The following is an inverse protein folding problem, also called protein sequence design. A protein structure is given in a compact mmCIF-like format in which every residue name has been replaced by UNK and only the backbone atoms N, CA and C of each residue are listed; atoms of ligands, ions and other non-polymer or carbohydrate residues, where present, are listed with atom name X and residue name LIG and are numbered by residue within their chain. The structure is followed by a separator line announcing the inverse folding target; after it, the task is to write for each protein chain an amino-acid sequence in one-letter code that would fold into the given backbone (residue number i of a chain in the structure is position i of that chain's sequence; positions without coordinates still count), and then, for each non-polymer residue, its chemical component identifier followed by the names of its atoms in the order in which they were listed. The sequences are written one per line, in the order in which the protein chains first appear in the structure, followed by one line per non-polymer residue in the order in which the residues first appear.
data_IF_833438265068
#
_entry.id   IF_833438265068
#
_cell.length_a   1.000
_cell.length_b   1.000
_cell.length_c   1.000
_cell.angle_alpha   90.00
_cell.angle_beta   90.00
_cell.angle_gamma   90.00
#
_symmetry.space_group_name_H-M   'P 1'
#
loop_
_entity.id
_entity.type
_entity.pdbx_description
1 polymer ?
#
# COMPACT_ATOMS: atom_id res chain seq x y z
N UNK A 1 -14.88 -8.68 9.68
CA UNK A 1 -15.81 -9.56 8.40
C UNK A 1 -14.88 -10.92 8.54
N UNK A 2 -14.76 -11.97 8.83
CA UNK A 2 -14.39 -13.18 8.35
C UNK A 2 -15.32 -13.01 6.87
N UNK A 3 -14.11 -12.58 5.90
CA UNK A 3 -14.16 -13.32 5.00
C UNK A 3 -12.92 -14.43 4.32
N UNK A 4 -13.84 -15.73 4.78
CA UNK A 4 -13.48 -16.93 4.93
C UNK A 4 -12.77 -17.33 3.51
N UNK A 5 -11.82 -16.54 2.94
CA UNK A 5 -10.83 -16.64 2.32
C UNK A 5 -10.63 -18.36 1.87
N UNK A 6 -10.45 -19.15 1.53
CA UNK A 6 -10.07 -20.64 2.03
C UNK A 6 -8.90 -20.69 0.75
N UNK A 7 -7.92 -21.22 1.55
CA UNK A 7 -7.01 -21.70 0.60
C UNK A 7 -7.53 -22.00 -1.09
N UNK A 8 -7.67 -23.14 -0.90
CA UNK A 8 -8.24 -23.53 -1.94
C UNK A 8 -9.33 -22.41 -3.17
N UNK A 9 -9.50 -21.28 -2.33
CA UNK A 9 -10.06 -19.61 -2.65
C UNK A 9 -9.14 -19.44 -3.83
N UNK A 10 -7.51 -19.34 -3.21
CA UNK A 10 -6.55 -18.26 -3.21
C UNK A 10 -6.05 -19.42 -4.25
N UNK A 11 -6.06 -20.63 -4.39
CA UNK A 11 -5.32 -21.45 -5.45
C UNK A 11 -5.98 -20.92 -7.22
N UNK A 12 -7.08 -21.29 -6.30
CA UNK A 12 -8.12 -20.92 -7.98
C UNK A 12 -7.90 -19.94 -7.92
N UNK A 13 -7.78 -18.67 -7.88
CA UNK A 13 -7.79 -17.46 -7.99
C UNK A 13 -6.48 -17.25 -9.01
N UNK A 14 -5.28 -17.98 -8.51
CA UNK A 14 -4.02 -17.74 -8.87
C UNK A 14 -3.71 -18.24 -10.42
N UNK A 15 -4.61 -19.12 -10.30
CA UNK A 15 -5.09 -20.20 -11.42
C UNK A 15 -5.35 -19.41 -13.02
N UNK A 16 -5.84 -18.23 -12.58
CA UNK A 16 -6.82 -17.02 -13.68
C UNK A 16 -5.80 -15.94 -14.13
N UNK A 17 -4.62 -15.98 -12.99
CA UNK A 17 -4.05 -15.19 -13.43
C UNK A 17 -2.87 -15.29 -14.80
N UNK A 18 -2.75 -13.83 -15.51
CA UNK A 18 -2.21 -13.66 -16.95
C UNK A 18 -0.98 -13.10 -17.15
N UNK A 19 0.12 -13.50 -17.09
CA UNK A 19 1.24 -12.61 -16.81
C UNK A 19 1.15 -11.45 -18.25
N UNK A 20 1.34 -10.47 -17.96
CA UNK A 20 1.34 -9.39 -19.15
C UNK A 20 2.97 -8.61 -19.22
N UNK A 21 3.01 -8.44 -20.32
CA UNK A 21 4.68 -7.95 -20.70
C UNK A 21 4.62 -6.38 -20.38
N UNK A 22 5.04 -5.83 -19.71
CA UNK A 22 5.38 -4.43 -19.83
C UNK A 22 5.64 -3.92 -20.71
N UNK A 23 5.13 -2.38 -21.56
CA UNK A 23 5.31 -1.76 -22.62
C UNK A 23 4.26 -2.21 -24.10
N UNK A 24 3.90 -3.65 -24.03
CA UNK A 24 3.16 -4.68 -24.92
C UNK A 24 1.53 -3.88 -24.70
N UNK A 25 0.81 -3.73 -26.05
CA UNK A 25 -0.41 -3.94 -26.20
C UNK A 25 -1.20 -5.29 -26.03
N UNK A 26 -2.02 -5.18 -25.31
CA UNK A 26 -2.80 -6.94 -24.79
C UNK A 26 -4.26 -6.28 -24.68
N UNK A 27 -4.72 -7.18 -26.30
CA UNK A 27 -6.65 -6.94 -26.29
C UNK A 27 -6.88 -8.08 -24.74
N UNK A 28 -8.16 -7.22 -23.79
CA UNK A 28 -8.81 -8.52 -23.06
C UNK A 28 -9.96 -8.12 -23.17
N UNK A 29 -10.46 -8.06 -24.28
CA UNK A 29 -11.85 -7.75 -24.50
C UNK A 29 -12.55 -6.97 -25.68
N UNK A 30 -13.60 -7.23 -26.82
CA UNK A 30 -13.89 -6.48 -28.16
C UNK A 30 -13.72 -5.14 -27.49
N UNK A 31 -12.80 -4.44 -28.66
CA UNK A 31 -12.91 -3.10 -28.21
C UNK A 31 -11.89 -2.70 -27.00
N UNK A 32 -11.65 -3.84 -26.44
CA UNK A 32 -10.77 -2.98 -25.06
C UNK A 32 -9.46 -3.30 -25.04
N UNK A 33 -8.48 -2.84 -25.31
CA UNK A 33 -6.57 -2.99 -25.47
C UNK A 33 -5.96 -2.18 -24.06
N UNK A 34 -5.43 -3.12 -23.40
CA UNK A 34 -4.52 -2.57 -22.21
C UNK A 34 -3.06 -2.63 -22.51
N UNK A 35 -2.35 -1.67 -22.26
CA UNK A 35 -0.93 -1.37 -21.72
C UNK A 35 -0.35 -1.15 -20.38
N UNK A 36 0.77 -2.14 -19.95
CA UNK A 36 1.30 -1.85 -18.90
C UNK A 36 2.38 -0.62 -18.83
N UNK A 37 2.76 0.39 -18.00
CA UNK A 37 3.81 1.26 -17.69
C UNK A 37 4.28 1.59 -17.05
N UNK A 38 5.92 1.11 -16.66
CA UNK A 38 6.18 1.12 -15.68
C UNK A 38 6.15 2.32 -14.37
N UNK A 39 5.14 2.38 -13.38
CA UNK A 39 4.74 3.42 -12.45
C UNK A 39 5.87 3.92 -11.49
N UNK A 40 7.02 3.00 -11.46
CA UNK A 40 8.42 3.60 -10.47
C UNK A 40 8.20 3.09 -9.18
N UNK A 41 6.93 2.94 -7.98
CA UNK A 41 6.55 2.98 -6.72
C UNK A 41 7.12 1.82 -6.20
N UNK A 42 6.60 0.60 -6.82
CA UNK A 42 6.93 -0.74 -6.42
C UNK A 42 7.66 -1.53 -7.88
N UNK A 43 8.21 -2.68 -7.77
CA UNK A 43 8.61 -3.97 -7.97
C UNK A 43 7.14 -4.06 -9.03
N UNK A 44 7.54 -4.18 -10.37
CA UNK A 44 5.86 -4.47 -11.16
C UNK A 44 4.82 -3.41 -11.04
N UNK A 45 5.05 -2.08 -10.20
CA UNK A 45 4.13 -1.35 -10.30
C UNK A 45 3.71 -0.73 -11.47
N UNK A 46 2.95 -0.45 -12.12
CA UNK A 46 2.17 -0.03 -13.24
C UNK A 46 1.38 1.32 -13.35
N UNK A 47 1.11 2.78 -14.78
CA UNK A 47 0.46 3.18 -15.06
C UNK A 47 -0.35 2.09 -16.25
N UNK A 48 -1.52 2.40 -16.06
CA UNK A 48 -2.16 1.63 -17.24
C UNK A 48 -2.98 2.37 -18.23
N UNK A 49 -2.52 2.41 -19.10
CA UNK A 49 -3.10 2.57 -20.43
C UNK A 49 -4.60 1.80 -21.11
N UNK A 50 -5.72 2.16 -21.08
CA UNK A 50 -6.66 1.60 -21.58
C UNK A 50 -7.10 2.09 -22.87
N UNK A 51 -7.38 1.53 -24.14
CA UNK A 51 -7.71 2.10 -25.49
C UNK A 51 -8.93 1.32 -25.59
N UNK A 52 -9.98 2.18 -25.62
CA UNK A 52 -11.75 1.94 -25.53
C UNK A 52 -11.99 2.45 -26.76
N UNK A 53 -12.21 1.00 -28.11
CA UNK A 53 -13.10 1.67 -29.26
C UNK A 53 -14.68 1.32 -28.89
N UNK A 54 -15.58 1.77 -29.34
CA UNK A 54 -16.95 1.62 -29.60
C UNK A 54 -17.36 2.17 -30.95
N UNK A 55 -17.31 1.27 -32.16
CA UNK A 55 -17.80 1.79 -33.02
C UNK A 55 -17.10 2.74 -33.79
N UNK A 56 -17.13 3.79 -34.27
CA UNK A 56 -15.87 4.39 -34.79
C UNK A 56 -14.91 5.27 -33.85
N UNK A 57 -14.97 5.29 -32.65
CA UNK A 57 -15.10 6.20 -31.33
C UNK A 57 -13.98 5.51 -30.64
N UNK A 58 -12.90 5.90 -31.08
CA UNK A 58 -11.30 5.27 -30.11
C UNK A 58 -10.89 6.58 -28.88
N UNK A 59 -11.30 6.11 -27.75
CA UNK A 59 -10.45 6.69 -26.71
C UNK A 59 -9.10 6.01 -25.52
N UNK A 60 -8.57 7.11 -25.25
CA UNK A 60 -7.31 6.61 -24.51
C UNK A 60 -7.63 7.12 -22.90
N UNK A 61 -8.18 6.52 -22.42
CA UNK A 61 -7.53 6.59 -20.46
C UNK A 61 -6.49 6.17 -19.99
N UNK A 62 -5.95 6.80 -18.98
CA UNK A 62 -4.67 6.65 -18.62
C UNK A 62 -4.64 6.69 -16.95
N UNK A 63 -4.73 5.53 -16.32
CA UNK A 63 -4.62 5.21 -14.85
C UNK A 63 -3.21 5.23 -14.91
N UNK A 64 -2.62 6.24 -13.57
CA UNK A 64 -1.73 5.89 -13.19
C UNK A 64 -0.61 5.46 -12.68
N UNK A 65 -2.04 4.85 -11.78
CA UNK A 65 -1.60 3.94 -10.15
C UNK A 65 -1.07 4.68 -9.56
N UNK A 66 -0.21 4.12 -8.89
CA UNK A 66 0.70 5.10 -7.42
C UNK A 66 2.11 5.46 -8.14
N UNK A 67 2.35 6.51 -8.35
CA UNK A 67 3.61 6.91 -9.05
C UNK A 67 5.10 7.14 -7.62
N UNK A 68 5.81 6.77 -8.92
CA UNK A 68 6.81 6.29 -8.02
C UNK A 68 7.77 7.97 -7.76
N UNK A 69 8.37 7.85 -6.43
CA UNK A 69 8.87 9.26 -5.70
C UNK A 69 10.21 9.22 -7.00
N UNK A 70 11.01 10.15 -7.40
CA UNK A 70 12.07 10.41 -7.47
C UNK A 70 13.57 9.91 -6.73
N UNK A 71 14.50 9.38 -7.19
CA UNK A 71 15.59 8.93 -6.26
C UNK A 71 15.58 7.85 -5.38
N UNK A 72 14.44 7.10 -5.81
CA UNK A 72 14.32 5.56 -4.90
C UNK A 72 15.34 4.65 -5.04
N UNK A 73 16.17 4.29 -4.17
CA UNK A 73 17.26 3.68 -4.80
C UNK A 73 16.70 1.92 -5.10
N UNK A 74 17.16 1.09 -5.71
CA UNK A 74 16.88 -0.11 -6.57
C UNK A 74 16.47 -0.51 -7.34
N UNK A 75 15.30 0.28 -7.36
CA UNK A 75 14.53 0.76 -8.48
C UNK A 75 14.57 1.28 -9.91
N UNK A 76 14.23 0.97 -11.26
CA UNK A 76 14.07 2.13 -12.58
C UNK A 76 13.08 3.23 -12.11
N UNK A 77 13.37 4.32 -12.14
CA UNK A 77 12.19 5.27 -12.21
C UNK A 77 11.09 5.10 -13.02
N UNK A 78 9.79 5.90 -12.80
CA UNK A 78 8.49 5.85 -13.61
C UNK A 78 9.23 6.30 -14.92
N UNK A 79 8.19 5.57 -15.43
CA UNK A 79 8.32 5.93 -17.27
C UNK A 79 7.16 6.96 -17.46
N UNK A 80 6.97 7.65 -18.55
CA UNK A 80 6.26 8.75 -18.99
C UNK A 80 5.24 8.13 -20.14
N UNK A 81 3.87 8.87 -20.20
CA UNK A 81 2.92 7.87 -21.07
C UNK A 81 2.62 9.62 -21.93
N UNK A 82 3.06 9.55 -23.09
CA UNK A 82 2.80 10.66 -23.77
C UNK A 82 1.50 10.80 -24.52
N UNK A 83 0.57 10.50 -24.64
CA UNK A 83 -0.49 10.69 -24.73
C UNK A 83 -1.69 10.63 -24.23
N UNK A 84 -2.97 10.95 -23.82
CA UNK A 84 -3.95 10.43 -23.23
C UNK A 84 -4.80 11.56 -23.71
N UNK A 85 -6.43 10.80 -23.60
CA UNK A 85 -7.37 11.70 -24.13
C UNK A 85 -7.80 11.91 -22.74
N UNK A 86 -8.03 11.12 -21.34
CA UNK A 86 -8.61 10.87 -20.37
C UNK A 86 -7.28 10.61 -19.43
N UNK A 87 -7.20 11.14 -18.20
CA UNK A 87 -5.90 10.71 -16.97
C UNK A 87 -6.84 10.42 -15.78
N UNK A 88 -6.53 9.64 -15.32
CA UNK A 88 -6.99 9.52 -13.59
C UNK A 88 -5.86 9.13 -12.82
N UNK A 89 -5.54 9.96 -12.26
CA UNK A 89 -3.90 10.33 -10.83
C UNK A 89 -4.18 10.42 -9.89
N UNK A 90 -3.54 9.75 -9.20
CA UNK A 90 -3.44 9.76 -7.65
C UNK A 90 -2.89 11.16 -7.06
N UNK A 91 -2.98 11.20 -5.86
CA UNK A 91 -2.94 12.50 -5.29
C UNK A 91 -2.28 12.71 -3.72
N UNK A 92 -1.81 11.26 -3.40
CA UNK A 92 -1.16 11.01 -1.99
C UNK A 92 -0.54 12.57 -1.25
N UNK A 93 0.05 12.90 -2.40
CA UNK A 93 0.72 14.31 -1.97
C UNK A 93 0.94 15.22 -2.84
N UNK A 94 -0.27 15.16 -3.46
CA UNK A 94 -0.66 16.85 -4.16
C UNK A 94 -0.81 17.97 -3.19
N UNK A 95 -0.81 17.80 -2.10
CA UNK A 95 -0.74 19.55 -1.37
C UNK A 95 0.73 19.40 -0.53
N UNK A 96 1.88 18.93 -0.83
CA UNK A 96 3.00 19.34 -0.70
C UNK A 96 4.60 18.80 -1.16
N UNK A 97 5.68 18.64 -0.94
CA UNK A 97 6.66 18.34 -1.35
C UNK A 97 7.30 17.60 -0.56
N UNK A 98 7.94 17.04 -0.76
CA UNK A 98 8.70 16.19 0.11
C UNK A 98 10.00 16.73 0.80
N UNK A 99 10.31 16.39 2.31
CA UNK A 99 11.05 17.08 3.06
C UNK A 99 12.75 16.41 2.28
N UNK A 100 13.55 17.51 2.06
CA UNK A 100 14.84 16.51 1.27
C UNK A 100 15.66 16.21 2.41
N UNK A 101 16.11 14.77 1.99
CA UNK A 101 17.06 13.96 2.66
C UNK A 101 18.25 13.94 2.01
N UNK A 102 19.08 14.95 2.04
CA UNK A 102 20.43 15.16 1.01
C UNK A 102 21.18 13.41 1.26
N UNK A 103 21.42 12.98 2.21
CA UNK A 103 22.04 12.19 2.65
C UNK A 103 21.47 10.89 3.36
N UNK A 104 20.36 10.24 3.15
CA UNK A 104 19.90 9.22 3.84
C UNK A 104 20.77 8.13 4.04
N UNK A 105 21.80 7.32 4.11
CA UNK A 105 22.78 6.62 4.70
C UNK A 105 23.42 7.28 5.69
N UNK A 106 23.81 8.51 5.69
CA UNK A 106 24.29 9.19 6.92
C UNK A 106 23.64 9.26 7.81
N UNK A 107 22.11 9.75 7.64
CA UNK A 107 20.98 9.90 8.49
C UNK A 107 20.74 8.17 9.16
N UNK A 108 20.56 7.63 8.24
CA UNK A 108 20.25 6.50 9.33
C UNK A 108 21.60 5.64 9.95
N UNK A 109 22.68 6.20 9.53
CA UNK A 109 23.80 5.74 10.36
C UNK A 109 23.88 6.53 11.80
N UNK A 110 23.43 7.74 11.19
CA UNK A 110 23.21 8.27 12.80
C UNK A 110 22.26 8.02 13.77
N UNK A 111 21.02 7.63 13.67
CA UNK A 111 20.07 7.29 14.06
C UNK A 111 20.16 5.25 15.04
N UNK A 112 21.29 4.52 14.14
CA UNK A 112 21.93 3.51 14.43
C UNK A 112 22.91 3.93 15.66
N UNK A 113 23.50 4.69 15.34
CA UNK A 113 24.98 4.80 16.56
C UNK A 113 23.86 5.27 18.01
N UNK A 114 23.66 6.30 17.26
CA UNK A 114 22.92 6.72 19.25
C UNK A 114 21.43 5.68 19.36
N UNK A 115 21.36 4.91 18.92
CA UNK A 115 20.26 3.72 19.48
C UNK A 115 21.24 2.72 20.16
N UNK A 116 22.30 2.21 19.18
CA UNK A 116 23.31 1.16 19.94
C UNK A 116 24.00 1.39 20.72
N UNK A 117 25.09 2.59 20.38
CA UNK A 117 25.51 2.97 21.72
C UNK A 117 25.01 3.14 23.18
N UNK A 118 23.47 4.00 22.91
CA UNK A 118 22.70 4.13 24.11
C UNK A 118 22.55 2.30 24.97
N UNK A 119 22.49 1.40 23.86
CA UNK A 119 22.03 -0.29 24.65
C UNK A 119 20.79 -0.66 23.86
N UNK A 120 20.32 0.17 23.46
CA UNK A 120 18.58 0.24 22.89
C UNK A 120 19.02 -1.18 21.50
N UNK A 121 17.71 -0.93 21.01
CA UNK A 121 17.28 -1.59 19.73
C UNK A 121 16.32 -0.28 18.33
N UNK A 122 16.76 -0.81 17.48
CA UNK A 122 16.47 -0.09 17.15
C UNK A 122 15.10 -0.43 15.90
N UNK A 123 14.05 0.12 15.82
CA UNK A 123 12.73 -0.62 15.52
C UNK A 123 12.26 -0.15 14.58
N UNK A 124 12.53 -0.40 12.91
CA UNK A 124 11.71 -0.12 11.95
C UNK A 124 10.51 -0.74 11.25
N UNK A 125 9.31 -0.18 11.79
CA UNK A 125 8.42 -0.19 10.88
C UNK A 125 8.16 -0.20 9.39
N UNK A 126 8.21 -1.11 8.72
CA UNK A 126 8.75 -0.90 6.69
C UNK A 126 7.18 -2.19 6.35
N UNK A 127 7.02 -1.65 5.29
CA UNK A 127 5.96 -2.15 4.48
C UNK A 127 6.83 -3.54 4.26
N UNK A 128 6.58 -4.97 3.89
CA UNK A 128 6.80 -6.16 3.56
C UNK A 128 7.54 -5.99 2.34
N UNK A 129 6.60 -4.91 1.24
CA UNK A 129 6.96 -4.87 -0.37
C UNK A 129 7.79 -3.61 -0.57
N UNK A 130 8.78 -2.93 -0.92
CA UNK A 130 9.60 -1.31 -1.69
C UNK A 130 10.59 -1.53 -0.51
N UNK A 131 9.61 -0.79 0.54
CA UNK A 131 9.79 -0.48 1.84
C UNK A 131 11.40 -0.71 2.78
N UNK A 132 10.66 -2.16 3.21
CA UNK A 132 12.08 -2.90 3.53
C UNK A 132 13.14 -3.56 2.75
N UNK A 133 13.08 -3.55 1.68
CA UNK A 133 14.37 -3.79 0.45
C UNK A 133 15.59 -2.53 0.66
N UNK A 134 14.43 -1.27 0.04
CA UNK A 134 15.16 0.09 0.45
C UNK A 134 15.79 0.26 1.75
N UNK A 135 15.59 -0.34 2.92
CA UNK A 135 16.16 -0.05 4.07
C UNK A 135 17.33 -0.83 4.13
N UNK A 136 17.18 -2.21 3.63
CA UNK A 136 18.18 -3.19 3.60
C UNK A 136 19.61 -2.83 2.45
N UNK A 137 19.02 -1.81 1.42
CA UNK A 137 20.04 -0.97 0.72
C UNK A 137 20.58 -0.84 1.58
N UNK A 138 20.19 0.23 2.33
CA UNK A 138 20.79 1.60 2.65
C UNK A 138 21.54 1.25 3.76
N UNK A 139 21.31 -0.12 4.74
CA UNK A 139 22.19 -0.61 5.69
C UNK A 139 22.77 -0.91 5.33
N UNK A 140 23.29 -1.80 4.00
CA UNK A 140 24.08 -2.31 2.80
C UNK A 140 25.29 -1.11 3.32
N UNK A 141 25.01 0.21 2.59
CA UNK A 141 25.69 1.01 2.57
C UNK A 141 26.27 1.57 3.79
N UNK A 142 25.82 1.61 4.76
CA UNK A 142 26.07 2.44 6.20
C UNK A 142 26.93 0.90 6.90
N UNK A 143 27.20 -0.37 6.16
CA UNK A 143 28.10 -0.80 6.68
C UNK A 143 29.29 -1.43 5.91
N UNK A 144 29.18 -1.36 4.62
CA UNK A 144 29.88 -0.97 3.36
C UNK A 144 31.01 0.26 3.71
N UNK A 145 30.32 1.80 4.03
CA UNK A 145 31.07 3.18 3.99
C UNK A 145 31.77 2.81 5.72
N UNK A 146 31.91 1.51 6.16
CA UNK A 146 31.93 1.98 7.96
C UNK A 146 31.52 2.99 8.65
N UNK A 147 30.28 3.46 8.24
CA UNK A 147 29.88 4.62 9.20
C UNK A 147 29.28 4.43 10.88
N UNK A 148 29.18 3.15 10.89
CA UNK A 148 28.83 2.46 12.19
C UNK A 148 29.64 1.48 12.57
N UNK A 149 30.73 1.70 13.48
CA UNK A 149 31.62 1.11 13.89
C UNK A 149 31.56 -0.17 14.66
N UNK A 150 31.97 -1.35 14.80
CA UNK A 150 31.67 -2.35 14.74
C UNK A 150 30.04 -3.31 14.13
N UNK A 151 30.47 -4.78 14.72
CA UNK A 151 29.51 -5.22 14.03
C UNK A 151 27.70 -5.67 14.87
N UNK A 152 27.11 -5.69 13.97
CA UNK A 152 25.73 -5.19 14.65
C UNK A 152 24.88 -5.75 13.87
N UNK A 153 23.68 -6.93 14.55
CA UNK A 153 23.00 -7.63 14.11
C UNK A 153 21.57 -6.98 13.47
N UNK A 154 21.19 -7.42 12.14
CA UNK A 154 19.77 -6.91 11.41
C UNK A 154 19.59 -8.07 11.61
N UNK A 155 17.86 -7.49 11.86
CA UNK A 155 16.84 -8.65 11.84
C UNK A 155 15.75 -8.47 10.96
N UNK A 156 15.14 -9.21 9.58
CA UNK A 156 13.83 -9.25 8.96
C UNK A 156 13.41 -9.98 9.89
N UNK A 157 11.93 -9.65 10.21
CA UNK A 157 11.09 -10.43 10.82
C UNK A 157 9.68 -9.89 10.17
N UNK A 158 9.52 -10.84 8.98
CA UNK A 158 8.69 -10.82 8.28
C UNK A 158 9.07 -11.93 7.00
N UNK A 159 8.17 -13.01 7.33
CA UNK A 159 7.72 -13.74 6.07
C UNK A 159 7.93 -13.11 4.61
N UNK A 160 6.60 -12.17 4.75
CA UNK A 160 6.37 -11.85 3.54
C UNK A 160 7.21 -10.76 2.80
N UNK A 161 8.42 -9.98 3.76
CA UNK A 161 9.48 -9.44 3.64
C UNK A 161 10.19 -9.89 2.67
N UNK A 162 10.72 -11.12 3.35
CA UNK A 162 11.72 -11.83 3.19
C UNK A 162 11.48 -12.82 1.71
N UNK A 163 10.24 -13.06 1.58
CA UNK A 163 9.75 -13.71 0.07
C UNK A 163 9.97 -12.43 -0.67
N UNK A 164 9.44 -11.25 -0.85
CA UNK A 164 9.39 -10.31 -1.61
C UNK A 164 10.95 -9.81 -1.85
N UNK A 165 11.81 -9.71 -0.73
CA UNK A 165 13.55 -9.76 -1.16
C UNK A 165 13.94 -10.79 -1.81
N UNK A 166 13.31 -12.11 -1.48
CA UNK A 166 14.03 -13.17 -3.03
C UNK A 166 13.18 -12.69 -4.73
N UNK A 167 12.23 -12.23 -4.66
CA UNK A 167 11.61 -11.83 -5.69
C UNK A 167 12.95 -10.21 -6.45
N UNK A 168 12.79 -9.16 -5.22
CA UNK A 168 13.71 -8.20 -5.96
C UNK A 168 15.24 -9.16 -6.26
N UNK A 169 15.67 -9.50 -5.48
CA UNK A 169 16.84 -10.62 -6.21
C UNK A 169 17.06 -11.12 -7.38
N UNK A 170 15.78 -11.79 -8.04
CA UNK A 170 15.40 -12.24 -9.29
C UNK A 170 14.83 -11.57 -10.13
N UNK A 171 14.53 -9.81 -9.90
CA UNK A 171 13.95 -9.51 -10.99
C UNK A 171 15.28 -9.38 -12.25
N UNK A 172 15.01 -8.47 -13.11
CA UNK A 172 15.77 -8.24 -14.22
C UNK A 172 16.74 -7.13 -14.21
N UNK A 173 17.45 -6.59 -14.78
CA UNK A 173 18.59 -5.56 -14.83
C UNK A 173 17.59 -4.60 -15.16
N UNK A 174 15.99 -4.79 -16.27
CA UNK A 174 15.54 -3.23 -16.57
C UNK A 174 14.33 -3.50 -15.29
N UNK A 175 14.42 -3.74 -14.71
CA UNK A 175 14.10 -3.78 -13.88
C UNK A 175 14.22 -2.71 -12.23
N UNK A 176 15.90 -2.74 -12.49
CA UNK A 176 16.42 -1.73 -11.65
C UNK A 176 17.46 -0.81 -11.93
N UNK A 177 17.93 0.08 -11.23
CA UNK A 177 18.88 1.40 -11.68
C UNK A 177 19.61 0.80 -11.65
N UNK A 178 20.88 2.14 -12.49
CA UNK A 178 21.44 1.33 -12.74
C UNK A 178 22.89 1.78 -11.82
N UNK A 179 22.66 2.23 -10.84
CA UNK A 179 23.69 1.83 -9.56
C UNK A 179 23.42 0.41 -8.89
N UNK A 180 22.23 0.06 -8.75
CA UNK A 180 21.71 -1.44 -8.23
C UNK A 180 22.36 -2.63 -9.31
N UNK A 181 22.34 -1.77 -10.53
CA UNK A 181 22.95 -2.97 -11.58
C UNK A 181 24.54 -3.04 -12.27
N UNK A 182 25.33 -1.60 -11.35
CA UNK A 182 26.61 -1.50 -11.15
C UNK A 182 27.10 -2.54 -10.09
N UNK A 183 26.67 -2.51 -8.58
CA UNK A 183 26.80 -3.68 -7.84
C UNK A 183 26.92 -4.38 -8.24
N UNK A 184 25.38 -5.32 -8.63
CA UNK A 184 25.75 -6.43 -9.31
C UNK A 184 26.16 -7.01 -9.95
N UNK A 185 26.77 -6.03 -11.38
CA UNK A 185 28.17 -6.55 -12.23
C UNK A 185 29.22 -6.71 -11.74
N UNK A 186 29.38 -6.13 -10.13
CA UNK A 186 30.55 -6.39 -9.23
C UNK A 186 30.75 -7.49 -8.63
N UNK A 187 29.54 -7.93 -8.61
CA UNK A 187 29.14 -9.56 -7.76
C UNK A 187 29.16 -8.95 -6.12
N UNK A 188 28.59 -7.59 -6.51
CA UNK A 188 27.98 -7.09 -4.58
C UNK A 188 26.47 -7.29 -4.89
N UNK A 189 25.68 -8.37 -3.75
CA UNK A 189 24.16 -8.13 -3.19
C UNK A 189 23.54 -6.93 -3.40
N UNK A 190 22.76 -6.47 -3.96
CA UNK A 190 22.55 -5.54 -3.22
C UNK A 190 21.71 -5.21 -1.98
N UNK A 191 21.15 -6.23 -1.37
CA UNK A 191 19.60 -6.37 -0.06
C UNK A 191 20.55 -7.64 1.03
N UNK A 192 21.90 -7.68 0.61
CA UNK A 192 22.26 -9.27 1.84
C UNK A 192 23.34 -8.66 1.83
N UNK A 193 23.93 -8.82 3.25
CA UNK A 193 25.05 -8.65 3.99
C UNK A 193 25.74 -9.21 4.99
N UNK A 194 27.06 -9.06 5.54
CA UNK A 194 26.86 -9.88 6.90
C UNK A 194 26.30 -9.03 7.85
N UNK A 195 25.68 -10.04 8.84
CA UNK A 195 24.85 -9.87 10.40
C UNK A 195 23.39 -9.20 9.78
N UNK A 196 22.98 -9.87 8.51
CA UNK A 196 21.06 -9.93 8.10
C UNK A 196 21.36 -10.82 8.52
N UNK A 197 20.23 -11.04 9.34
CA UNK A 197 19.16 -12.63 9.77
C UNK A 197 17.85 -12.75 9.20
N UNK A 198 17.17 -13.21 8.59
CA UNK A 198 15.92 -13.01 8.19
C UNK A 198 14.80 -14.13 9.32
N UNK A 199 14.50 -13.61 10.23
CA UNK A 199 12.84 -14.77 11.10
C UNK A 199 11.96 -15.15 10.41
N UNK A 200 11.62 -16.36 10.22
CA UNK A 200 10.75 -16.62 9.43
C UNK A 200 9.55 -16.93 10.16
N UNK A 201 9.96 -18.32 11.36
CA UNK A 201 9.47 -18.57 12.01
C UNK A 201 9.12 -17.86 13.33
N UNK A 202 7.88 -18.20 13.88
CA UNK A 202 7.57 -17.87 15.17
C UNK A 202 8.40 -17.87 16.43
N UNK A 203 9.03 -18.52 16.65
CA UNK A 203 10.45 -18.84 17.56
C UNK A 203 11.24 -18.31 17.58
N UNK A 204 11.42 -17.88 15.80
CA UNK A 204 13.06 -17.22 16.06
C UNK A 204 12.24 -15.68 16.43
N UNK A 205 11.31 -15.03 15.93
CA UNK A 205 10.97 -13.70 15.97
C UNK A 205 10.60 -13.99 17.76
N UNK A 206 10.30 -14.95 18.36
CA UNK A 206 10.07 -14.68 19.90
C UNK A 206 11.78 -14.44 20.11
N UNK A 207 12.39 -14.78 19.95
CA UNK A 207 14.06 -15.02 20.40
C UNK A 207 14.70 -13.73 20.22
N UNK A 208 14.16 -12.74 18.79
CA UNK A 208 14.49 -11.47 18.76
C UNK A 208 14.46 -10.91 20.32
N UNK A 209 13.10 -10.57 20.47
CA UNK A 209 12.88 -10.30 21.76
C UNK A 209 13.55 -10.30 23.16
N UNK A 210 14.08 -11.46 23.06
CA UNK A 210 14.33 -12.46 24.29
C UNK A 210 16.04 -11.69 24.14
N UNK A 211 16.77 -11.84 23.34
CA UNK A 211 18.21 -11.27 23.13
C UNK A 211 18.46 -9.95 23.35
N UNK A 212 19.34 -9.68 24.47
CA UNK A 212 19.60 -8.52 25.09
C UNK A 212 20.17 -7.42 24.67
N UNK A 213 21.23 -8.17 23.27
CA UNK A 213 21.96 -7.02 22.43
C UNK A 213 21.37 -6.43 21.28
N UNK A 214 21.95 -5.40 21.62
CA UNK A 214 21.55 -3.83 20.90
C UNK A 214 21.43 -4.72 19.04
N UNK A 215 20.54 -4.00 18.81
CA UNK A 215 20.44 -4.43 16.95
C UNK A 215 19.35 -3.77 16.57
N UNK A 216 18.90 -3.52 15.17
CA UNK A 216 17.95 -3.57 14.37
C UNK A 216 16.98 -4.52 14.11
N UNK A 217 15.77 -4.03 13.90
CA UNK A 217 14.51 -5.46 13.79
C UNK A 217 13.38 -4.45 12.55
N UNK A 218 13.96 -4.57 11.53
CA UNK A 218 12.98 -4.16 10.15
C UNK A 218 11.46 -5.79 10.44
N UNK A 219 10.22 -4.90 10.54
CA UNK A 219 8.92 -6.12 10.69
C UNK A 219 8.04 -5.03 10.20
N UNK A 220 7.00 -5.73 9.08
CA UNK A 220 5.70 -5.22 9.29
C UNK A 220 4.52 -5.32 9.93
N UNK A 221 3.68 -4.74 10.23
CA UNK A 221 3.22 -3.59 8.49
C UNK A 221 3.72 -2.33 9.18
N UNK A 222 4.11 -1.50 8.04
CA UNK A 222 4.50 -0.11 8.16
C UNK A 222 4.06 1.36 8.81
N UNK A 223 2.65 0.79 8.95
CA UNK A 223 1.95 2.00 10.27
C UNK A 223 1.62 1.27 11.17
N UNK A 224 2.21 0.18 11.75
CA UNK A 224 1.91 -0.82 13.25
C UNK A 224 0.42 -0.96 13.43
N UNK A 225 -0.14 -0.74 12.68
CA UNK A 225 -1.88 -2.06 12.85
C UNK A 225 -1.82 -3.07 12.97
N UNK A 226 -0.74 -4.05 12.38
CA UNK A 226 -0.77 -5.56 12.38
C UNK A 226 0.54 -5.80 12.30
N UNK A 227 0.91 -7.35 12.28
CA UNK A 227 2.16 -8.15 12.06
C UNK A 227 2.92 -8.08 13.44
N UNK A 228 4.20 -8.49 12.86
CA UNK A 228 4.84 -8.74 13.98
C UNK A 228 5.56 -7.73 14.51
N UNK A 229 6.00 -6.33 14.10
CA UNK A 229 5.75 -4.98 14.81
C UNK A 229 5.07 -4.59 15.46
N UNK A 230 4.00 -5.48 15.97
CA UNK A 230 3.25 -4.75 17.29
C UNK A 230 3.64 -5.93 18.34
N UNK A 231 4.52 -7.08 18.13
CA UNK A 231 4.98 -7.85 19.54
C UNK A 231 6.51 -6.85 19.46
N UNK A 232 7.36 -6.32 18.61
CA UNK A 232 8.51 -5.68 18.67
C UNK A 232 8.13 -4.29 19.60
N UNK A 233 7.18 -3.60 19.18
CA UNK A 233 7.04 -2.61 19.99
C UNK A 233 6.23 -2.72 21.21
N UNK A 234 5.67 -3.92 21.68
CA UNK A 234 5.26 -4.33 23.41
C UNK A 234 6.53 -4.64 24.19
N UNK A 235 7.82 -5.07 23.48
CA UNK A 235 9.05 -5.42 23.96
C UNK A 235 9.98 -3.90 24.14
N UNK A 236 10.02 -3.17 23.23
CA UNK A 236 10.57 -1.98 23.32
C UNK A 236 10.16 -0.43 23.37
N UNK A 237 8.98 -0.41 23.43
CA UNK A 237 8.51 1.25 23.05
C UNK A 237 8.37 1.74 24.98
N UNK A 238 8.94 1.11 25.45
CA UNK A 238 8.46 1.12 27.00
C UNK A 238 10.47 1.40 27.55
N UNK A 239 11.24 1.23 26.29
CA UNK A 239 12.55 1.71 27.07
C UNK A 239 12.98 2.87 26.73
N UNK A 240 13.85 3.54 26.99
CA UNK A 240 14.67 5.02 26.84
C UNK A 240 15.58 4.86 25.58
N UNK A 241 15.79 3.49 25.78
CA UNK A 241 17.20 3.75 25.01
C UNK A 241 16.75 3.35 23.84
N UNK A 242 15.72 2.47 23.24
CA UNK A 242 15.06 2.17 22.20
C UNK A 242 14.57 3.49 20.78
N UNK A 243 14.48 3.17 19.89
CA UNK A 243 14.04 4.37 19.06
C UNK A 243 13.28 3.30 18.23
N UNK A 244 12.11 3.94 17.51
CA UNK A 244 11.04 3.86 16.43
C UNK A 244 11.69 4.58 15.54
N UNK A 245 11.79 4.33 14.54
CA UNK A 245 12.21 5.26 13.22
C UNK A 245 11.65 4.56 11.99
N UNK A 246 10.27 5.49 11.74
CA UNK A 246 9.34 5.80 10.61
C UNK A 246 10.09 5.86 9.27
N UNK A 247 9.56 4.94 8.45
CA UNK A 247 10.53 5.03 7.04
C UNK A 247 9.44 5.56 5.94
N UNK A 248 8.78 6.02 6.36
CA UNK A 248 7.01 6.12 4.82
C UNK A 248 5.97 6.77 5.84
N UNK A 249 5.01 6.94 4.76
CA UNK A 249 3.86 7.81 5.06
C UNK A 249 2.91 7.12 6.39
N UNK A 250 2.69 7.58 6.88
CA UNK A 250 1.80 6.88 8.48
C UNK A 250 0.12 7.60 8.07
N UNK A 251 -1.16 7.13 7.81
CA UNK A 251 -2.33 7.69 7.18
C UNK A 251 -2.83 7.89 9.03
N UNK A 252 -4.05 8.61 9.59
CA UNK A 252 -4.36 9.25 9.97
C UNK A 252 -5.46 7.76 10.90
N UNK A 253 -5.09 7.90 11.97
CA UNK A 253 -6.26 6.96 12.55
C UNK A 253 -5.56 5.47 12.62
N UNK A 254 -3.36 6.04 12.22
CA UNK A 254 -3.39 4.70 12.51
C UNK A 254 -2.39 4.56 13.83
N UNK A 255 -1.74 3.40 14.54
CA UNK A 255 -1.05 3.60 15.72
C UNK A 255 0.70 4.02 15.49
N UNK A 256 1.14 3.95 13.66
CA UNK A 256 2.03 4.58 13.45
C UNK A 256 1.70 6.18 13.46
N UNK A 257 1.05 6.82 13.03
CA UNK A 257 0.89 7.87 13.10
C UNK A 257 0.62 8.87 14.39
N UNK A 258 -0.24 7.72 15.29
CA UNK A 258 -0.44 8.26 16.77
C UNK A 258 1.16 8.45 17.14
N UNK A 259 1.54 7.78 17.41
CA UNK A 259 2.89 7.79 17.37
C UNK A 259 4.04 8.64 17.05
N UNK A 260 3.85 9.20 15.49
CA UNK A 260 4.83 9.72 14.89
C UNK A 260 4.21 11.43 14.90
N UNK A 261 3.03 11.99 15.60
CA UNK A 261 2.13 13.12 15.66
C UNK A 261 2.89 13.47 17.56
N UNK A 262 3.34 12.09 18.60
CA UNK A 262 3.95 12.83 19.83
C UNK A 262 2.47 12.52 20.60
N UNK A 263 2.95 13.16 21.88
CA UNK A 263 2.55 13.22 23.36
C UNK A 263 1.47 12.15 23.87
N UNK A 264 1.31 10.57 23.42
CA UNK A 264 1.13 9.70 23.95
C UNK A 264 1.85 8.86 25.52
N UNK A 265 1.53 9.00 26.23
CA UNK A 265 2.60 8.37 27.36
C UNK A 265 2.49 7.01 27.03
N UNK A 266 1.07 6.44 26.43
CA UNK A 266 1.06 5.15 26.85
C UNK A 266 0.31 4.29 25.58
N UNK A 267 0.68 3.74 25.36
CA UNK A 267 -0.93 3.05 23.63
C UNK A 267 -0.85 1.43 24.47
N UNK A 268 -1.94 1.15 23.78
CA UNK A 268 -2.89 -0.32 24.04
C UNK A 268 -2.28 -1.25 22.70
N UNK A 269 -1.60 -2.41 23.75
CA UNK A 269 -0.78 -3.72 22.46
C UNK A 269 -1.14 -4.67 23.29
N UNK A 270 -1.97 -5.62 22.30
CA UNK A 270 -2.43 -7.21 23.23
C UNK A 270 -3.20 -6.91 24.33
N UNK A 271 -4.38 -6.20 24.27
CA UNK A 271 -4.91 -5.87 25.59
C UNK A 271 -3.98 -5.23 26.57
N UNK A 272 -2.66 -4.69 26.84
CA UNK A 272 -1.87 -4.06 27.83
C UNK A 272 -1.49 -2.80 27.64
N UNK A 273 -1.64 -2.17 28.66
CA UNK A 273 -0.53 -0.40 28.32
C UNK A 273 0.98 -0.70 28.70
N UNK A 274 1.11 -0.51 27.61
CA UNK A 274 2.30 0.00 27.07
C UNK A 274 2.99 1.20 27.36
N UNK A 275 3.59 1.71 27.58
CA UNK A 275 4.38 3.18 27.91
C UNK A 275 5.37 3.61 26.85
N UNK A 276 5.17 4.81 26.48
CA UNK A 276 5.78 5.39 25.20
C UNK A 276 7.07 6.12 25.46
N UNK A 277 8.33 5.55 25.61
CA UNK A 277 9.45 6.09 26.35
C UNK A 277 10.56 6.08 25.37
N UNK A 278 10.71 5.55 24.19
CA UNK A 278 11.75 5.07 23.46
C UNK A 278 11.58 6.60 22.39
N UNK A 279 12.21 6.83 22.03
CA UNK A 279 12.46 7.58 20.60
C UNK A 279 11.98 7.49 19.83
N UNK A 280 11.01 8.63 19.17
CA UNK A 280 9.80 8.31 18.11
C UNK A 280 10.72 9.30 16.87
N UNK A 281 11.17 8.87 15.84
CA UNK A 281 11.54 9.42 14.66
C UNK A 281 11.03 9.25 13.56
N UNK A 282 11.08 10.04 12.46
CA UNK A 282 10.76 9.85 10.86
C UNK A 282 12.21 9.93 10.04
N UNK A 283 12.23 9.25 8.79
CA UNK A 283 13.49 9.81 7.79
C UNK A 283 12.61 10.23 6.93
N UNK A 284 13.21 11.51 6.70
CA UNK A 284 12.68 12.96 6.02
C UNK A 284 12.82 12.08 4.23
N UNK A 285 12.21 12.86 3.80
CA UNK A 285 11.82 12.20 2.31
C UNK A 285 11.41 10.72 1.85
N UNK A 286 11.06 10.06 2.57
CA UNK A 286 11.36 8.63 2.29
C UNK A 286 9.68 7.93 2.09
N UNK A 287 9.22 8.66 0.97
CA UNK A 287 7.97 8.21 0.84
C UNK A 287 7.52 7.21 -0.52
N UNK A 288 7.35 6.09 -1.40
CA UNK A 288 7.09 5.66 -2.24
C UNK A 288 6.97 6.52 -3.20
N UNK A 289 5.67 7.34 -2.67
CA UNK A 289 4.89 7.97 -3.82
C UNK A 289 5.40 8.78 -4.03
N UNK A 290 5.33 9.43 -5.56
CA UNK A 290 5.56 10.91 -6.00
C UNK A 290 5.16 12.01 -4.70
N UNK A 291 5.92 13.48 -4.62
CA UNK A 291 5.21 14.76 -4.16
C UNK A 291 4.63 15.34 -5.13
N UNK A 292 4.00 16.36 -4.97
CA UNK A 292 3.32 17.27 -5.55
C UNK A 292 4.23 18.28 -6.63
N UNK A 293 5.41 17.72 -6.92
CA UNK A 293 6.42 17.93 -8.16
C UNK A 293 6.25 16.60 -9.13
N UNK A 294 6.49 15.66 -8.44
CA UNK A 294 6.88 14.37 -9.09
C UNK A 294 5.19 14.32 -9.67
N UNK A 295 3.77 14.36 -9.42
CA UNK A 295 2.69 14.25 -9.85
C UNK A 295 2.73 15.25 -10.99
N UNK A 296 3.14 17.04 -10.82
CA UNK A 296 2.73 17.91 -11.88
C UNK A 296 3.51 17.37 -13.49
N UNK A 297 5.10 16.89 -12.52
CA UNK A 297 6.16 16.68 -14.26
C UNK A 297 5.63 15.95 -14.89
N UNK A 298 4.90 14.56 -13.81
CA UNK A 298 4.35 13.15 -14.97
C UNK A 298 3.25 13.81 -15.68
N UNK A 299 2.69 14.91 -15.49
CA UNK A 299 1.69 14.98 -16.23
C UNK A 299 1.65 16.41 -17.37
N UNK A 300 3.05 16.94 -16.94
CA UNK A 300 3.12 17.63 -18.08
C UNK A 300 4.29 16.90 -19.31
N UNK A 301 4.75 15.96 -19.00
CA UNK A 301 5.11 15.00 -19.98
C UNK A 301 4.34 14.45 -20.88
N UNK A 302 3.12 14.46 -21.05
CA UNK A 302 2.27 14.33 -22.37
C UNK A 302 2.18 15.59 -23.23
N UNK A 303 2.37 15.01 -24.56
CA UNK A 303 2.81 15.66 -25.46
C UNK A 303 1.80 16.71 -25.80
N UNK A 304 0.47 16.16 -25.82
CA UNK A 304 -0.88 17.04 -25.90
C UNK A 304 -1.71 17.21 -24.85
N UNK A 305 -2.08 18.15 -24.16
CA UNK A 305 -2.87 17.93 -22.80
C UNK A 305 -4.19 17.06 -22.78
N UNK A 306 -4.58 16.30 -21.91
CA UNK A 306 -5.20 15.47 -21.93
C UNK A 306 -6.58 16.32 -21.70
N UNK A 307 -7.64 15.92 -22.39
CA UNK A 307 -9.10 16.23 -22.48
C UNK A 307 -9.66 17.02 -20.63
N UNK A 308 -9.41 16.04 -20.07
CA UNK A 308 -9.55 15.83 -18.69
C UNK A 308 -8.80 15.36 -17.71
N UNK A 309 -8.30 15.76 -16.72
CA UNK A 309 -7.52 14.77 -15.58
C UNK A 309 -8.62 14.89 -14.33
N UNK A 310 -8.72 13.36 -13.90
CA UNK A 310 -9.83 13.07 -12.89
C UNK A 310 -8.62 12.72 -11.44
N UNK A 311 -8.71 13.70 -10.23
CA UNK A 311 -7.74 13.63 -9.39
C UNK A 311 -8.58 12.14 -8.53
N UNK A 312 -7.69 11.46 -7.76
CA UNK A 312 -8.04 10.41 -6.88
C UNK A 312 -7.07 10.02 -5.94
N UNK A 313 -7.28 9.13 -4.93
CA UNK A 313 -6.45 8.57 -3.98
C UNK A 313 -5.88 9.63 -3.75
N UNK A 314 -6.38 9.81 -2.31
CA UNK A 314 -5.68 11.41 -1.46
C UNK A 314 -6.73 11.29 -0.53
N UNK A 315 -6.73 12.42 0.05
CA UNK A 315 -7.41 13.05 1.44
C UNK A 315 -8.63 13.94 0.42
N UNK A 316 -9.43 13.89 0.96
CA UNK A 316 -10.57 14.48 0.35
C UNK A 316 -10.17 16.12 -0.28
N UNK A 317 -9.60 17.25 1.37
CA UNK A 317 -9.35 18.36 0.81
C UNK A 317 -7.75 18.23 -0.32
N UNK A 318 -6.97 17.24 -0.15
CA UNK A 318 -5.68 17.47 -1.16
C UNK A 318 -6.09 16.85 -2.37
N UNK A 319 -7.40 16.38 -2.86
CA UNK A 319 -7.81 15.55 -4.08
C UNK A 319 -8.43 16.65 -4.77
N UNK A 320 -9.18 17.42 -3.76
CA UNK A 320 -9.77 18.84 -4.69
C UNK A 320 -8.76 19.71 -4.72
N UNK A 321 -7.84 20.00 -3.47
CA UNK A 321 -6.74 21.04 -3.74
C UNK A 321 -5.74 21.19 -4.93
N UNK A 322 -5.31 19.89 -4.93
CA UNK A 322 -4.38 19.28 -6.31
C UNK A 322 -5.42 19.35 -7.55
N UNK A 323 -6.72 19.13 -8.05
CA UNK A 323 -7.07 18.92 -9.05
C UNK A 323 -7.26 20.63 -9.41
N UNK A 324 -7.76 21.38 -8.26
CA UNK A 324 -7.48 23.26 -8.67
C UNK A 324 -6.21 23.52 -9.13
N UNK A 325 -4.82 23.01 -8.34
CA UNK A 325 -3.35 23.02 -8.99
C UNK A 325 -2.82 22.94 -10.43
N UNK A 326 -3.86 21.64 -10.40
CA UNK A 326 -3.27 21.37 -11.76
C UNK A 326 -4.30 22.44 -12.97
N UNK A 327 -5.27 22.35 -12.94
CA UNK A 327 -5.72 23.20 -14.15
C UNK A 327 -5.41 25.04 -13.55
N UNK A 328 -4.75 25.49 -12.15
CA UNK A 328 -3.98 26.97 -12.75
C UNK A 328 -2.79 26.79 -13.46
N UNK A 329 -2.15 25.19 -13.05
CA UNK A 329 -0.90 25.79 -13.77
C UNK A 329 -0.82 25.35 -14.88
N UNK A 330 -1.26 24.16 -15.30
CA UNK A 330 -1.67 22.89 -16.60
C UNK A 330 -2.51 24.03 -17.22
N UNK A 331 -3.44 24.13 -17.14
CA UNK A 331 -4.80 24.93 -17.81
C UNK A 331 -5.28 23.48 -18.07
N UNK A 332 -5.03 22.57 -17.15
CA UNK A 332 -5.99 21.21 -17.90
C UNK A 332 -7.60 21.34 -17.30
N UNK A 333 -8.48 20.65 -17.58
CA UNK A 333 -9.56 20.44 -17.21
C UNK A 333 -9.65 19.54 -16.09
N UNK A 334 -9.40 19.70 -14.82
CA UNK A 334 -9.85 19.01 -13.95
C UNK A 334 -11.11 18.41 -12.88
N UNK A 335 -11.60 17.31 -12.14
CA UNK A 335 -12.42 17.34 -11.53
C UNK A 335 -11.60 16.18 -10.49
N UNK A 336 -12.70 15.92 -9.49
CA UNK A 336 -12.14 15.50 -7.85
C UNK A 336 -13.51 14.42 -7.64
N UNK A 337 -14.03 13.40 -8.90
CA UNK A 337 -14.94 13.01 -8.74
C UNK A 337 -15.57 12.16 -7.01
N UNK A 338 -16.94 11.73 -6.66
CA UNK A 338 -16.90 11.13 -5.58
C UNK A 338 -17.54 9.88 -6.08
N UNK A 339 -16.94 8.84 -5.49
CA UNK A 339 -17.53 7.17 -5.47
C UNK A 339 -19.65 7.39 -6.29
N UNK A 340 -19.26 6.53 -7.18
CA UNK A 340 -20.50 6.28 -8.06
C UNK A 340 -20.77 7.35 -9.07
N UNK A 341 -20.56 8.45 -9.22
CA UNK A 341 -19.82 9.08 -10.51
C UNK A 341 -19.86 8.92 -11.89
N UNK A 342 -21.10 8.81 -12.34
CA UNK A 342 -20.61 8.65 -14.06
C UNK A 342 -19.96 9.38 -14.92
N UNK A 343 -19.15 9.14 -15.93
CA UNK A 343 -18.54 9.98 -16.57
C UNK A 343 -18.49 9.49 -18.48
N UNK A 344 -19.17 9.70 -19.09
CA UNK A 344 -19.13 9.14 -20.89
C UNK A 344 -17.61 9.90 -21.62
N UNK A 345 -17.07 8.85 -21.60
CA UNK A 345 -15.82 9.28 -22.18
C UNK A 345 -15.95 9.37 -23.92
N UNK A 346 -17.05 9.23 -24.50
CA UNK A 346 -17.22 9.31 -25.93
C UNK A 346 -17.01 10.68 -26.62
N UNK A 347 -18.84 11.49 -24.93
CA UNK A 347 -19.28 12.36 -25.47
C UNK A 347 -18.66 13.74 -24.52
N UNK A 348 -17.19 13.03 -23.54
CA UNK A 348 -16.86 13.68 -22.24
C UNK A 348 -17.45 15.00 -21.58
N UNK A 349 -18.79 14.23 -21.26
CA UNK A 349 -19.26 14.74 -20.33
C UNK A 349 -19.83 14.19 -18.96
N UNK A 350 -20.44 14.71 -17.65
CA UNK A 350 -21.10 13.43 -16.75
C UNK A 350 -22.49 13.53 -17.49
N UNK A 351 -22.64 12.03 -16.91
CA UNK A 351 -24.13 11.49 -16.93
C UNK A 351 -24.63 11.72 -15.83
N UNK A 352 -23.96 11.50 -14.35
CA UNK A 352 -24.15 11.52 -13.37
C UNK A 352 -23.37 12.23 -12.49
N UNK A 353 -23.11 13.26 -11.38
CA UNK A 353 -22.09 13.42 -10.43
C UNK A 353 -22.76 12.94 -8.93
N UNK A 354 -22.53 12.58 -8.43
CA UNK A 354 -22.46 11.72 -7.06
C UNK A 354 -21.95 13.11 -6.33
N UNK A 355 -22.74 13.23 -4.94
CA UNK A 355 -22.36 13.53 -3.78
C UNK A 355 -21.12 13.46 -2.88
N UNK A 356 -20.58 13.88 -2.54
CA UNK A 356 -19.79 13.29 -1.46
C UNK A 356 -20.47 12.65 0.00
N UNK A 357 -19.94 11.66 0.29
CA UNK A 357 -20.86 11.05 1.54
C UNK A 357 -19.97 10.99 2.71
N UNK A 358 -19.91 11.53 3.88
CA UNK A 358 -18.78 11.55 4.57
C UNK A 358 -18.30 9.86 5.44
N UNK A 359 -17.92 9.24 5.32
CA UNK A 359 -17.14 8.39 6.27
C UNK A 359 -17.30 8.27 7.38
N UNK A 360 -18.38 8.07 8.36
CA UNK A 360 -18.23 8.08 9.38
C UNK A 360 -17.55 7.18 9.92
N UNK A 361 -16.42 6.86 10.64
CA UNK A 361 -15.50 5.74 11.15
C UNK A 361 -16.32 5.80 12.55
N UNK A 362 -17.19 4.66 12.63
CA UNK A 362 -17.93 4.26 13.52
C UNK A 362 -17.10 3.42 14.38
N UNK A 363 -16.66 4.17 15.66
CA UNK A 363 -15.93 3.75 16.69
C UNK A 363 -17.02 2.39 17.66
N UNK A 364 -16.66 1.62 16.68
CA UNK A 364 -17.49 0.44 17.49
C UNK A 364 -17.03 0.02 18.49
N UNK A 365 -17.26 0.07 19.85
CA UNK A 365 -17.17 -0.83 20.75
C UNK A 365 -16.63 -2.62 20.37
N UNK A 366 -16.19 -3.52 20.70
CA UNK A 366 -15.84 -5.00 20.36
C UNK A 366 -17.45 -5.91 20.35
N UNK A 367 -18.05 -5.13 20.88
CA UNK A 367 -19.29 -5.53 21.48
C UNK A 367 -20.62 -5.35 20.07
N UNK A 368 -19.96 -4.07 20.12
CA UNK A 368 -21.30 -3.23 18.99
C UNK A 368 -20.65 -4.40 17.48
N UNK A 369 -19.65 -4.14 17.30
CA UNK A 369 -18.45 -4.82 16.01
C UNK A 369 -19.52 -6.32 15.99
N UNK A 370 -19.22 -6.92 17.10
CA UNK A 370 -20.16 -8.27 16.89
C UNK A 370 -21.09 -8.56 16.68
N UNK A 371 -21.80 -7.79 16.78
CA UNK A 371 -23.48 -7.54 16.98
C UNK A 371 -24.25 -7.18 15.92
N UNK A 372 -22.82 -6.50 14.86
CA UNK A 372 -23.55 -5.67 13.54
C UNK A 372 -23.02 -6.62 12.50
N UNK A 373 -21.46 -7.63 12.78
CA UNK A 373 -21.36 -8.59 11.99
C UNK A 373 -22.63 -9.54 11.69
N UNK A 374 -22.93 -10.08 12.95
CA UNK A 374 -23.89 -11.28 12.82
C UNK A 374 -25.42 -10.74 12.03
N UNK A 375 -25.39 -9.33 12.86
CA UNK A 375 -26.92 -9.03 12.08
C UNK A 375 -26.68 -9.09 10.09
N UNK A 376 -25.42 -8.25 9.89
CA UNK A 376 -25.10 -8.39 9.03
C UNK A 376 -25.29 -9.43 7.46
N UNK A 377 -24.64 -10.68 8.58
CA UNK A 377 -24.61 -12.15 7.59
C UNK A 377 -26.08 -12.60 7.67
N UNK A 378 -26.67 -12.29 9.31
CA UNK A 378 -28.13 -12.24 8.60
C UNK A 378 -29.09 -11.60 7.20
N UNK A 379 -28.71 -10.03 7.36
CA UNK A 379 -29.10 -9.56 5.96
C UNK A 379 -28.63 -10.37 4.84
N UNK A 380 -27.48 -11.11 4.63
CA UNK A 380 -26.86 -11.27 3.50
C UNK A 380 -27.69 -12.82 3.19
N UNK A 381 -28.16 -13.67 4.44
CA UNK A 381 -28.73 -15.14 4.28
C UNK A 381 -30.05 -14.69 3.89
N UNK A 382 -30.52 -13.02 4.58
CA UNK A 382 -31.95 -13.03 3.61
C UNK A 382 -31.94 -12.34 2.26
N UNK A 383 -31.15 -11.86 1.81
CA UNK A 383 -30.25 -11.66 0.37
C UNK A 383 -30.43 -12.97 -0.54
N UNK A 384 -30.10 -13.91 -0.13
CA UNK A 384 -29.47 -15.22 -0.85
C UNK A 384 -30.86 -15.75 -0.87
N UNK A 385 -31.76 -16.03 0.00
CA UNK A 385 -33.01 -16.59 0.11
C UNK A 385 -33.93 -15.89 -1.10
N UNK A 386 -34.05 -14.69 -1.02
CA UNK A 386 -34.71 -13.83 -1.76
C UNK A 386 -34.40 -14.10 -3.50
N UNK A 387 -33.20 -14.03 -3.17
CA UNK A 387 -33.01 -14.31 -5.06
C UNK A 387 -33.26 -16.07 -5.38
N UNK A 388 -33.49 -17.15 -4.24
CA UNK A 388 -33.57 -18.33 -4.56
C UNK A 388 -35.41 -18.17 -4.62
N UNK A 389 -35.70 -17.52 -3.91
CA UNK A 389 -37.67 -17.69 -3.93
C UNK A 389 -38.13 -16.62 -5.37
N UNK A 390 -36.91 -16.20 -6.41
CA UNK A 390 -37.57 -15.00 -7.22
C UNK A 390 -37.15 -16.22 -8.65
N UNK A 391 -36.00 -17.10 -7.94
CA UNK A 391 -35.54 -18.52 -9.23
C UNK A 391 -36.93 -19.34 -9.28
N UNK A 392 -37.45 -19.43 -7.95
CA UNK A 392 -38.68 -20.86 -8.12
C UNK A 392 -40.42 -20.53 -9.16
N UNK A 393 -39.74 -18.86 -9.88
CA UNK A 393 -41.01 -18.54 -10.78
C UNK A 393 -40.38 -19.45 -11.61
N UNK A 394 -41.74 -20.08 -12.11
CA UNK A 394 -42.08 -21.04 -12.91
C UNK A 394 -41.53 -22.71 -13.00
N UNK A 395 -41.10 -23.02 -11.42
CA UNK A 395 -41.08 -24.19 -10.78
C UNK A 395 -42.15 -25.39 -10.66
N UNK A 396 -42.29 -26.16 -10.37
CA UNK A 396 -43.38 -27.19 -9.72
C UNK A 396 -44.39 -26.65 -8.53
N UNK A 397 -45.44 -26.66 -8.89
CA UNK A 397 -45.76 -26.37 -7.37
C UNK A 397 -45.93 -27.13 -6.47
N UNK A 398 -45.29 -28.71 -6.51
CA UNK A 398 -44.27 -29.23 -5.41
C UNK A 398 -43.20 -28.79 -4.94
N UNK A 399 -42.02 -28.30 -5.53
CA UNK A 399 -41.00 -27.83 -5.11
C UNK A 399 -41.25 -26.28 -4.34
N UNK A 400 -42.17 -25.36 -5.23
CA UNK A 400 -42.65 -24.50 -4.55
C UNK A 400 -43.26 -23.86 -3.34
N UNK A 401 -44.61 -25.09 -2.86
CA UNK A 401 -44.96 -25.56 -1.90
C UNK A 401 -44.12 -25.86 -0.46
N UNK A 402 -42.81 -26.80 -1.01
CA UNK A 402 -42.17 -27.27 -0.21
C UNK A 402 -40.90 -26.24 0.28
N UNK A 403 -40.90 -25.55 -0.50
CA UNK A 403 -40.04 -23.79 0.08
C UNK A 403 -40.69 -23.23 1.14
N UNK A 404 -41.98 -22.77 0.54
CA UNK A 404 -42.99 -22.25 1.13
C UNK A 404 -43.27 -22.47 2.67
N UNK A 405 -43.57 -23.79 3.01
CA UNK A 405 -43.84 -24.59 4.01
C UNK A 405 -42.05 -24.24 5.14
N UNK A 406 -40.85 -24.60 4.50
CA UNK A 406 -39.72 -24.26 5.12
C UNK A 406 -39.60 -22.91 5.57
N UNK A 407 -39.97 -21.79 4.55
CA UNK A 407 -39.68 -20.33 5.24
C UNK A 407 -40.81 -20.02 6.19
N UNK A 408 -41.64 -20.86 6.18
CA UNK A 408 -43.31 -20.42 7.39
C UNK A 408 -42.12 -21.07 8.35
N UNK A 409 -42.19 -22.35 8.70
CA UNK A 409 -41.30 -22.51 9.97
C UNK A 409 -40.63 -22.20 10.62
N UNK A 410 -39.80 -21.41 9.53
CA UNK A 410 -38.60 -20.68 9.90
C UNK A 410 -38.93 -19.42 10.90
N UNK A 411 -39.78 -18.83 10.08
CA UNK A 411 -40.68 -17.54 10.70
C UNK A 411 -41.56 -17.95 11.81
N UNK A 412 -41.94 -19.08 11.99
CA UNK A 412 -43.05 -19.45 13.24
C UNK A 412 -41.86 -19.68 14.30
N UNK A 413 -40.96 -20.10 13.78
CA UNK A 413 -39.49 -20.53 14.85
C UNK A 413 -39.06 -19.05 15.89
N UNK A 414 -39.11 -18.35 15.43
CA UNK A 414 -38.66 -16.85 15.48
C UNK A 414 -39.31 -15.26 15.80
N UNK A 415 -40.65 -15.75 15.53
CA UNK A 415 -41.77 -15.11 16.34
C UNK A 415 -42.22 -15.22 17.85
#
# INVERSE_FOLDING_TARGET
SEMCIRDRDADACLKRFRPCPMGEKIPIAEGITVRFVNAGHLLGSASIEVFLTEGETTRKMVFSGDLGNRDLPILRGKDYVAQADYVLIESTYGDRLHTPCPDPTAFLAKCIRETLDAGGNLIIPAFAVGRTQEMLYLIREVKEQGLVQGDFPVYVDSPLAIEATGVFLQCGPECLDEETNDLIRRGINPLMFPGLHLAVTSEESKAINMDPTPKLILSASGMCEAGRIRHHLKHNLWRENCMVLFVGYQAEGTLGRSLLDGGMKSVKLFNEEVAVNAKIRAMPGKSGHADQAGLLDWLEHFAEKPRRVFVNHGEDNVVTSFAGLIHEKLGIQTSAPYSGTVFNLASGKFEYEAAGVPVVKQTETPAAARKNSLYEKLLTALGRLSVIVKNMRGRTNKDVGRLTDQINQLCDKWQ
#
